data_IF_810806384315
#
_entry.id   IF_810806384315
#
_cell.length_a   1.000
_cell.length_b   1.000
_cell.length_c   1.000
_cell.angle_alpha   90.00
_cell.angle_beta   90.00
_cell.angle_gamma   90.00
#
_symmetry.space_group_name_H-M   'P 1'
#
loop_
_entity.id
_entity.type
_entity.pdbx_description
1 polymer ?
#
# COMPACT_ATOMS: atom_id res chain seq x y z
N UNK A 1 -12.15 -14.84 -31.24
CA UNK A 1 -11.40 -14.43 -30.37
C UNK A 1 -12.27 -12.85 -29.63
N UNK A 2 -13.02 -12.99 -29.10
CA UNK A 2 -14.21 -12.24 -28.53
C UNK A 2 -13.02 -11.40 -27.86
N UNK A 3 -13.43 -10.07 -27.95
CA UNK A 3 -12.24 -9.10 -26.87
C UNK A 3 -12.69 -9.39 -25.76
N UNK A 4 -11.98 -10.34 -24.87
CA UNK A 4 -11.86 -10.83 -23.26
C UNK A 4 -12.16 -9.48 -22.53
N UNK A 5 -13.43 -9.51 -21.61
CA UNK A 5 -13.57 -8.74 -20.87
C UNK A 5 -12.47 -8.27 -19.93
N UNK A 6 -11.92 -7.01 -20.26
CA UNK A 6 -10.74 -6.43 -19.62
C UNK A 6 -11.01 -6.64 -17.79
N UNK A 7 -10.20 -7.75 -17.10
CA UNK A 7 -10.69 -7.61 -15.99
C UNK A 7 -10.51 -6.22 -15.24
N UNK A 8 -11.89 -5.76 -14.52
CA UNK A 8 -11.64 -4.29 -14.03
C UNK A 8 -11.63 -4.05 -13.23
N UNK A 9 -9.75 -3.63 -13.23
CA UNK A 9 -9.07 -2.69 -11.96
C UNK A 9 -9.50 -2.48 -10.95
N UNK A 10 -9.32 -3.06 -9.80
CA UNK A 10 -9.80 -2.54 -8.59
C UNK A 10 -8.74 -1.70 -7.78
N UNK A 11 -9.09 -0.76 -7.47
CA UNK A 11 -8.01 0.20 -6.37
C UNK A 11 -8.70 0.49 -5.44
N UNK A 12 -8.04 0.86 -4.17
CA UNK A 12 -7.71 0.92 -2.67
C UNK A 12 -7.01 1.71 -2.54
N UNK A 13 -7.55 2.84 -1.65
CA UNK A 13 -6.72 4.06 -0.99
C UNK A 13 -6.80 3.71 0.95
N UNK A 14 -5.64 3.97 1.34
CA UNK A 14 -5.63 4.64 2.91
C UNK A 14 -4.42 5.62 2.91
N UNK A 15 -4.61 5.92 4.25
CA UNK A 15 -3.77 7.15 4.68
C UNK A 15 -3.53 6.57 6.43
N UNK A 16 -2.60 6.97 7.02
CA UNK A 16 -2.55 6.94 8.38
C UNK A 16 -1.59 7.81 9.05
N UNK A 17 -2.02 8.65 10.41
CA UNK A 17 -1.18 9.51 11.00
C UNK A 17 -0.14 9.32 11.60
N UNK A 18 -0.23 7.92 12.27
CA UNK A 18 0.78 7.03 13.19
C UNK A 18 2.30 7.60 12.93
N UNK A 19 3.19 8.27 13.86
CA UNK A 19 4.38 8.29 13.87
C UNK A 19 4.92 7.38 13.94
N UNK A 20 4.79 5.82 14.42
CA UNK A 20 5.33 4.93 14.37
C UNK A 20 5.26 3.67 13.06
N UNK A 21 6.17 3.80 11.71
CA UNK A 21 6.47 3.59 10.54
C UNK A 21 5.61 1.99 10.45
N UNK A 22 5.75 1.38 10.99
CA UNK A 22 5.13 -0.13 10.97
C UNK A 22 3.94 -0.47 11.48
N UNK A 23 3.62 0.50 12.17
CA UNK A 23 1.96 0.49 12.85
C UNK A 23 1.20 1.53 11.81
N UNK A 24 1.75 2.33 11.25
CA UNK A 24 1.26 3.57 9.75
C UNK A 24 0.84 2.37 8.71
N UNK A 25 2.07 1.33 8.49
CA UNK A 25 1.76 0.50 7.19
C UNK A 25 0.73 -0.66 7.53
N UNK A 26 1.00 -1.22 8.77
CA UNK A 26 -0.05 -2.11 9.08
C UNK A 26 -1.65 -1.62 9.01
N UNK A 27 -1.94 -0.31 9.31
CA UNK A 27 -3.02 0.33 9.44
C UNK A 27 -3.44 0.32 7.91
N UNK A 28 -2.65 0.76 7.47
CA UNK A 28 -3.39 1.10 5.95
C UNK A 28 -3.39 -0.17 5.04
N UNK A 29 -2.65 -1.02 5.44
CA UNK A 29 -2.86 -2.28 5.05
C UNK A 29 -4.28 -2.99 5.36
N UNK A 30 -4.53 -3.08 6.88
CA UNK A 30 -5.48 -3.90 7.16
C UNK A 30 -6.65 -2.72 6.42
N UNK A 31 -6.56 -1.54 6.16
CA UNK A 31 -8.09 -0.45 5.73
C UNK A 31 -7.69 -1.12 4.10
N UNK A 32 -6.88 -1.37 3.14
CA UNK A 32 -6.69 -1.85 2.03
C UNK A 32 -7.40 -3.30 1.95
N UNK A 33 -7.26 -3.69 2.36
CA UNK A 33 -7.63 -5.07 2.79
C UNK A 33 -9.02 -5.51 2.61
N UNK A 34 -10.04 -4.38 3.93
CA UNK A 34 -10.59 -4.67 4.39
C UNK A 34 -11.91 -4.33 2.67
N UNK A 35 -11.33 -3.19 1.58
CA UNK A 35 -11.82 -2.57 0.61
C UNK A 35 -11.47 -3.34 -0.85
N UNK A 36 -10.40 -3.84 -1.22
CA UNK A 36 -10.07 -4.85 -1.66
C UNK A 36 -10.63 -6.50 -1.74
N UNK A 37 -10.61 -6.58 -0.94
CA UNK A 37 -11.14 -8.43 -0.39
C UNK A 37 -10.09 -8.98 -0.59
N UNK A 38 -10.81 -10.33 -0.67
CA UNK A 38 -9.35 -11.51 -0.50
C UNK A 38 -8.87 -11.50 -1.97
N UNK A 39 -8.59 -10.72 -3.28
CA UNK A 39 -7.82 -10.83 -4.28
C UNK A 39 -6.80 -10.87 -3.99
N UNK A 40 -5.56 -10.80 -4.86
CA UNK A 40 -4.27 -10.66 -5.25
C UNK A 40 -4.21 -8.88 -5.34
N UNK A 41 -3.32 -8.69 -4.73
CA UNK A 41 -2.16 -7.34 -5.43
C UNK A 41 -1.02 -7.22 -5.90
N UNK A 42 -1.62 -7.06 -7.35
CA UNK A 42 -0.83 -7.12 -8.33
C UNK A 42 0.39 -5.63 -8.21
N UNK A 43 0.02 -4.33 -7.48
CA UNK A 43 0.52 -3.21 -7.64
C UNK A 43 0.40 -2.54 -6.02
N UNK A 44 1.44 -2.29 -5.58
CA UNK A 44 1.47 -1.60 -4.18
C UNK A 44 2.26 0.09 -4.78
N UNK A 45 1.89 1.13 -4.14
CA UNK A 45 2.34 2.09 -4.28
C UNK A 45 2.66 2.52 -3.12
N UNK A 46 3.64 3.25 -2.79
CA UNK A 46 3.53 3.61 -0.96
C UNK A 46 4.02 4.93 -0.85
N UNK A 47 3.32 6.13 -0.40
CA UNK A 47 3.89 7.03 0.26
C UNK A 47 3.93 7.34 1.49
N UNK A 48 4.96 7.99 1.55
CA UNK A 48 5.24 8.07 3.30
C UNK A 48 6.02 9.46 3.65
N UNK A 49 6.12 10.29 4.79
CA UNK A 49 6.78 11.73 4.88
C UNK A 49 8.34 11.53 5.38
N UNK A 50 8.66 12.33 5.15
CA UNK A 50 10.25 12.63 5.25
C UNK A 50 10.46 11.93 6.60
N UNK A 51 9.75 12.15 7.60
CA UNK A 51 10.10 11.28 9.17
C UNK A 51 9.61 9.81 9.11
N UNK A 52 9.64 9.10 7.97
CA UNK A 52 9.32 7.85 8.13
C UNK A 52 10.41 6.99 6.92
N UNK A 53 11.49 7.89 6.47
CA UNK A 53 12.58 7.76 5.73
C UNK A 53 13.90 6.87 5.87
N UNK A 54 14.13 6.75 7.48
CA UNK A 54 14.55 6.25 7.98
C UNK A 54 14.14 4.35 8.72
N UNK A 55 13.06 4.35 8.49
CA UNK A 55 12.30 3.56 8.62
C UNK A 55 11.50 2.75 7.29
N UNK A 56 12.01 3.31 5.86
CA UNK A 56 11.64 2.55 5.04
C UNK A 56 11.48 1.48 4.75
N UNK A 57 12.42 0.63 5.44
CA UNK A 57 12.31 -0.82 5.22
C UNK A 57 11.03 -1.28 6.20
N UNK A 58 11.07 -1.13 7.32
CA UNK A 58 9.93 -1.79 8.12
C UNK A 58 8.35 -1.41 7.40
N UNK A 59 8.54 -0.57 6.45
CA UNK A 59 7.20 0.22 5.84
C UNK A 59 6.84 -0.91 4.68
N UNK A 60 8.05 -1.19 4.24
CA UNK A 60 7.67 -2.06 3.28
C UNK A 60 8.08 -3.76 3.57
N UNK A 61 8.77 -4.07 4.36
CA UNK A 61 8.23 -5.56 5.27
C UNK A 61 6.79 -5.58 5.59
N UNK A 62 6.32 -4.73 6.31
CA UNK A 62 5.09 -4.65 6.71
C UNK A 62 3.51 -4.73 5.60
N UNK A 63 4.10 -3.95 4.61
CA UNK A 63 3.09 -4.00 3.26
C UNK A 63 3.45 -5.36 2.77
N UNK A 64 4.52 -5.49 2.37
CA UNK A 64 4.81 -6.95 1.40
C UNK A 64 3.98 -8.51 2.22
N UNK A 65 4.07 -8.40 3.98
CA UNK A 65 3.44 -9.15 4.47
C UNK A 65 1.82 -8.72 4.67
N UNK A 66 1.74 -8.40 5.39
CA UNK A 66 0.29 -8.22 4.80
C UNK A 66 -0.83 -8.13 3.33
N UNK A 67 0.04 -7.55 2.48
CA UNK A 67 -1.05 -7.09 0.77
C UNK A 67 0.10 -8.13 0.29
N UNK A 68 0.98 -8.84 -0.13
CA UNK A 68 1.83 -9.82 -0.74
C UNK A 68 1.86 -9.57 -2.14
N UNK A 69 2.20 -8.03 -1.86
CA UNK A 69 2.02 -7.65 -3.76
C UNK A 69 3.39 -7.94 -4.96
N UNK A 70 2.57 -8.19 -5.86
CA UNK A 70 3.61 -8.51 -6.65
C UNK A 70 4.55 -8.10 -7.46
N UNK A 71 4.12 -6.41 -7.18
CA UNK A 71 5.41 -5.11 -7.09
C UNK A 71 4.73 -3.83 -6.08
N UNK A 72 6.01 -3.65 -5.32
CA UNK A 72 5.91 -2.80 -4.33
C UNK A 72 7.14 -1.62 -4.79
N UNK A 73 6.57 -0.17 -4.92
CA UNK A 73 7.20 0.60 -4.95
C UNK A 73 6.77 1.86 -4.01
N UNK A 74 8.23 2.37 -3.57
CA UNK A 74 8.00 3.43 -2.14
C UNK A 74 8.34 4.87 -2.54
N UNK A 75 7.69 5.91 -2.34
CA UNK A 75 8.16 7.22 -2.42
C UNK A 75 8.54 8.22 -1.52
N UNK A 76 9.07 8.43 -0.90
CA UNK A 76 8.97 9.74 -0.06
C UNK A 76 8.72 11.32 -0.08
N UNK A 77 7.30 11.79 0.69
CA UNK A 77 7.69 13.29 0.05
C UNK A 77 7.52 13.94 1.36
N UNK A 78 7.59 15.40 1.03
CA UNK A 78 7.82 16.37 2.37
C UNK A 78 6.11 16.39 2.80
N UNK A 79 5.00 15.82 2.18
CA UNK A 79 3.91 15.33 2.42
C UNK A 79 2.98 14.82 1.54
N UNK A 80 2.07 13.71 2.31
CA UNK A 80 1.25 12.97 1.73
C UNK A 80 -0.27 13.38 1.34
N UNK A 81 -0.91 13.49 0.59
CA UNK A 81 -2.00 13.56 0.76
C UNK A 81 -3.27 12.19 -0.01
N UNK A 82 -4.48 11.88 0.86
CA UNK A 82 -4.87 10.90 0.41
C UNK A 82 -6.43 11.34 -0.36
#
# INVERSE_FOLDING_TARGET
MSPGTAAKMQWACAVSDHADAAQAAAEVAEVIRQQLGPVPVDLCLAFFTVSHVAQAEAIAVELKRALTPATLAGVSARGVVA
#
